data_IF_148293610564
#
_entry.id   IF_148293610564
#
_cell.length_a   1.000
_cell.length_b   1.000
_cell.length_c   1.000
_cell.angle_alpha   90.00
_cell.angle_beta   90.00
_cell.angle_gamma   90.00
#
_symmetry.space_group_name_H-M   'P 1'
#
loop_
_entity.id
_entity.type
_entity.pdbx_description
1 polymer ?
#
# COMPACT_ATOMS: atom_id res chain seq x y z
N UNK A 1 -11.74 18.33 1.46
CA UNK A 1 -11.75 17.20 2.26
C UNK A 1 -13.41 16.59 2.48
N UNK A 2 -13.23 15.35 1.95
CA UNK A 2 -14.62 14.79 2.46
C UNK A 2 -14.71 13.91 3.68
N UNK A 3 -15.64 14.28 4.89
CA UNK A 3 -15.81 13.94 5.95
C UNK A 3 -16.76 12.78 5.54
N UNK A 4 -16.18 11.22 6.07
CA UNK A 4 -17.55 10.07 6.18
C UNK A 4 -18.05 10.38 7.82
N UNK A 5 -19.12 10.73 7.88
CA UNK A 5 -19.72 11.20 9.13
C UNK A 5 -20.30 9.38 9.87
N UNK A 6 -20.61 8.59 9.15
CA UNK A 6 -20.95 7.31 9.88
C UNK A 6 -20.14 6.23 8.99
N UNK A 7 -19.90 5.06 9.79
CA UNK A 7 -19.66 3.54 9.17
C UNK A 7 -20.39 2.34 9.76
N UNK A 8 -21.26 1.84 9.66
CA UNK A 8 -21.85 0.21 9.87
C UNK A 8 -21.71 -1.08 9.16
N UNK A 9 -21.05 -1.99 9.85
CA UNK A 9 -20.55 -3.44 9.40
C UNK A 9 -21.29 -3.98 9.76
N UNK A 10 -22.53 -5.00 9.26
CA UNK A 10 -23.50 -6.00 8.93
C UNK A 10 -23.21 -7.12 8.40
N UNK A 11 -22.52 -7.94 8.36
CA UNK A 11 -22.10 -9.24 7.75
C UNK A 11 -21.60 -8.80 6.31
N UNK A 12 -21.97 -9.04 5.02
CA UNK A 12 -21.71 -8.87 3.65
C UNK A 12 -22.04 -7.28 3.06
N UNK A 13 -22.57 -6.03 4.36
CA UNK A 13 -23.40 -5.17 3.59
C UNK A 13 -22.40 -4.10 4.39
N UNK A 14 -21.75 -2.77 4.50
CA UNK A 14 -21.50 -1.72 4.76
C UNK A 14 -22.40 -0.76 4.69
N UNK A 15 -22.55 0.32 5.49
CA UNK A 15 -23.63 0.92 4.74
C UNK A 15 -22.44 3.04 5.28
N UNK A 16 -22.29 3.65 4.65
CA UNK A 16 -21.63 4.87 4.95
C UNK A 16 -22.15 6.35 4.14
N UNK A 17 -22.07 7.23 5.44
CA UNK A 17 -22.96 9.03 4.77
C UNK A 17 -21.93 9.17 3.75
N UNK A 18 -22.17 9.07 2.93
CA UNK A 18 -21.36 10.03 1.54
C UNK A 18 -21.75 11.52 1.61
N UNK A 19 -21.58 12.89 2.35
CA UNK A 19 -21.62 13.87 1.96
C UNK A 19 -21.88 14.41 0.65
N UNK A 20 -22.68 15.31 -0.28
CA UNK A 20 -22.32 15.12 -1.48
C UNK A 20 -23.47 16.88 -1.17
N UNK A 21 -22.46 17.69 -0.72
CA UNK A 21 -23.24 19.37 -0.42
C UNK A 21 -23.41 19.55 0.66
N UNK A 22 -25.05 19.69 0.91
CA UNK A 22 -25.82 20.12 1.63
C UNK A 22 -26.54 18.47 2.53
N UNK A 23 -26.31 17.43 1.77
CA UNK A 23 -27.22 15.81 2.11
C UNK A 23 -26.07 14.86 1.96
N UNK A 24 -26.62 14.02 3.12
CA UNK A 24 -25.68 12.92 3.87
C UNK A 24 -26.77 11.87 2.92
N UNK A 25 -25.77 11.37 1.99
CA UNK A 25 -26.32 9.74 1.28
C UNK A 25 -25.89 9.21 2.33
N UNK A 26 -26.52 7.64 2.60
CA UNK A 26 -26.32 6.56 3.04
C UNK A 26 -25.92 5.85 1.59
N UNK A 27 -24.58 5.26 1.26
CA UNK A 27 -23.92 4.57 0.30
C UNK A 27 -24.42 3.05 0.97
N UNK A 28 -24.89 1.96 0.35
CA UNK A 28 -24.47 0.38 0.76
C UNK A 28 -23.83 -0.03 -0.23
N UNK A 29 -22.72 -0.97 0.37
CA UNK A 29 -21.85 -1.10 -0.41
C UNK A 29 -22.07 -2.90 -0.19
N UNK A 30 -22.51 -4.19 -1.09
CA UNK A 30 -22.17 -5.36 -1.10
C UNK A 30 -21.52 -5.89 -1.97
N UNK A 31 -20.36 -6.95 -1.27
CA UNK A 31 -19.44 -7.48 -2.05
C UNK A 31 -20.25 -9.25 -1.56
N UNK A 32 -19.65 -9.63 -3.04
CA UNK A 32 -20.05 -10.84 -2.73
C UNK A 32 -18.54 -11.32 -2.42
N UNK A 33 -18.63 -12.69 -2.08
CA UNK A 33 -17.36 -13.56 -1.52
C UNK A 33 -16.04 -13.43 -2.81
N UNK A 34 -16.27 -13.52 -3.76
CA UNK A 34 -15.38 -13.71 -4.83
C UNK A 34 -15.10 -11.96 -4.86
N UNK A 35 -15.51 -10.94 -4.85
CA UNK A 35 -15.53 -9.92 -5.26
C UNK A 35 -14.47 -9.44 -3.69
N UNK A 36 -14.67 -9.81 -2.40
CA UNK A 36 -14.08 -9.90 -1.38
C UNK A 36 -12.51 -10.32 -1.47
N UNK A 37 -12.53 -11.67 -1.94
CA UNK A 37 -11.29 -12.51 -1.80
C UNK A 37 -10.67 -11.44 -2.95
N UNK A 38 -11.33 -11.33 -4.57
CA UNK A 38 -10.12 -10.32 -5.46
C UNK A 38 -9.60 -9.39 -4.75
N UNK A 39 -10.36 -8.23 -3.67
CA UNK A 39 -9.99 -6.78 -3.43
C UNK A 39 -8.84 -6.93 -2.03
N UNK A 40 -8.86 -8.64 -1.31
CA UNK A 40 -8.09 -8.79 -0.42
C UNK A 40 -6.57 -9.32 -1.49
N UNK A 41 -6.86 -10.38 -2.47
CA UNK A 41 -6.06 -10.45 -3.11
C UNK A 41 -5.09 -8.98 -3.55
N UNK A 42 -5.76 -7.92 -3.95
CA UNK A 42 -5.03 -6.53 -4.16
C UNK A 42 -4.21 -5.66 -3.39
N UNK A 43 -5.24 -5.99 -2.49
CA UNK A 43 -4.14 -5.35 -1.05
C UNK A 43 -3.51 -6.32 -0.56
N UNK A 44 -3.20 -7.22 -0.54
CA UNK A 44 -1.78 -8.11 0.24
C UNK A 44 -0.76 -7.73 -1.37
N UNK A 45 -0.97 -7.85 -2.52
CA UNK A 45 0.19 -7.96 -4.03
C UNK A 45 0.53 -6.20 -3.67
N UNK A 46 -0.39 -4.92 -3.25
CA UNK A 46 0.02 -3.63 -3.31
C UNK A 46 0.52 -3.46 -1.88
N UNK A 47 0.52 -4.10 -1.07
CA UNK A 47 1.81 -4.20 0.30
C UNK A 47 2.52 -4.86 0.10
N UNK A 48 2.65 -6.19 -0.28
CA UNK A 48 4.03 -6.75 -0.56
C UNK A 48 4.94 -5.69 -1.46
N UNK A 49 4.73 -5.01 -2.57
CA UNK A 49 5.22 -4.13 -3.94
C UNK A 49 5.03 -3.20 -2.83
N UNK A 50 5.03 -2.50 -1.52
CA UNK A 50 5.13 -1.40 -0.74
C UNK A 50 6.54 -2.13 -0.34
N UNK A 51 6.62 -2.80 0.68
CA UNK A 51 7.66 -3.36 1.03
C UNK A 51 8.70 -4.09 0.65
N UNK A 52 8.78 -4.33 -0.60
CA UNK A 52 9.98 -3.96 -1.30
C UNK A 52 9.80 -2.92 -1.38
N UNK A 53 9.60 -1.86 -2.14
CA UNK A 53 10.11 -0.44 -2.48
C UNK A 53 10.46 0.38 -1.17
N UNK A 54 10.43 0.23 0.14
CA UNK A 54 10.85 0.53 1.61
C UNK A 54 11.95 -0.21 1.50
N UNK A 55 12.66 -1.45 1.51
CA UNK A 55 13.69 -2.24 1.29
C UNK A 55 14.34 -1.85 0.25
N UNK A 56 14.37 -1.52 -0.75
CA UNK A 56 14.88 -0.56 -1.71
C UNK A 56 15.53 0.10 -1.06
N UNK A 57 15.16 1.18 -0.56
CA UNK A 57 14.81 2.23 0.15
C UNK A 57 16.28 2.18 1.28
N UNK A 58 15.71 0.98 2.11
CA UNK A 58 16.61 1.28 3.62
C UNK A 58 18.49 0.71 2.21
N UNK A 59 18.48 -0.11 1.74
CA UNK A 59 19.62 -0.16 1.16
C UNK A 59 19.99 0.77 0.64
N UNK A 60 19.50 1.87 0.13
CA UNK A 60 19.80 2.69 -0.63
C UNK A 60 20.56 3.75 0.67
N UNK A 61 19.98 4.30 1.32
CA UNK A 61 20.18 5.08 2.63
C UNK A 61 20.82 4.17 3.38
N UNK A 62 21.49 2.60 3.78
CA UNK A 62 22.29 1.76 4.58
C UNK A 62 23.43 2.18 3.27
N UNK A 63 23.89 2.32 2.00
CA UNK A 63 24.76 2.18 0.88
C UNK A 63 25.88 3.41 1.37
N UNK A 64 24.91 4.59 1.95
CA UNK A 64 25.35 6.31 2.08
C UNK A 64 26.60 6.34 2.19
N UNK A 65 26.53 5.28 3.59
CA UNK A 65 28.02 5.49 4.35
C UNK A 65 29.22 4.13 4.13
N UNK A 66 28.47 3.96 2.61
CA UNK A 66 29.48 2.64 2.22
C UNK A 66 30.17 3.32 1.02
N UNK A 67 31.59 3.44 1.02
CA UNK A 67 32.43 3.57 0.20
C UNK A 67 32.84 2.57 -0.97
N UNK A 68 32.54 1.83 -1.19
CA UNK A 68 32.42 0.71 -2.05
C UNK A 68 32.18 0.55 -3.65
N UNK A 69 32.75 0.71 -4.76
CA UNK A 69 32.18 0.16 -6.05
C UNK A 69 30.96 -0.80 -6.04
N UNK A 70 30.45 -0.41 -7.28
CA UNK A 70 29.11 -1.70 -7.45
C UNK A 70 29.74 -3.13 -7.40
N UNK A 71 30.64 -3.15 -7.86
CA UNK A 71 31.54 -4.35 -8.47
C UNK A 71 31.81 -5.10 -6.62
N UNK A 72 32.38 -4.09 -6.31
CA UNK A 72 32.78 -5.05 -4.89
C UNK A 72 31.58 -4.98 -4.11
N UNK A 73 30.69 -3.83 -3.81
CA UNK A 73 29.55 -4.18 -3.54
C UNK A 73 28.49 -5.75 -3.64
N UNK A 74 28.34 -5.78 -4.57
CA UNK A 74 28.03 -7.43 -5.82
C UNK A 74 28.59 -8.46 -5.25
N UNK A 75 30.15 -8.27 -5.24
CA UNK A 75 31.09 -9.31 -4.71
C UNK A 75 30.88 -9.75 -2.73
N UNK A 76 30.58 -8.66 -2.07
CA UNK A 76 30.46 -8.75 -0.95
C UNK A 76 28.90 -9.24 -0.54
N UNK A 77 28.05 -8.69 -1.46
CA UNK A 77 26.13 -8.72 -1.00
C UNK A 77 25.67 -9.23 -2.15
N UNK A 78 25.96 -9.30 -3.20
CA UNK A 78 25.26 -10.15 -4.33
C UNK A 78 24.85 -8.79 -5.17
N UNK A 79 24.67 -9.28 -6.71
CA UNK A 79 24.10 -8.14 -7.70
C UNK A 79 22.97 -8.10 -7.26
N UNK A 80 22.29 -8.44 -7.13
CA UNK A 80 20.52 -8.61 -6.91
C UNK A 80 20.66 -7.26 -5.83
N UNK A 81 21.25 -7.38 -4.82
CA UNK A 81 20.86 -6.56 -3.60
C UNK A 81 21.74 -5.28 -4.05
N UNK A 82 23.17 -5.53 -4.93
CA UNK A 82 23.68 -3.89 -5.17
C UNK A 82 22.90 -3.49 -6.47
N UNK A 83 22.36 -3.86 -7.05
CA UNK A 83 20.99 -3.13 -8.20
C UNK A 83 20.27 -2.38 -7.22
N UNK A 84 19.71 -3.18 -6.00
CA UNK A 84 18.52 -1.87 -5.55
C UNK A 84 19.72 -0.99 -4.42
N UNK A 85 20.70 -1.23 -3.85
CA UNK A 85 21.65 -0.34 -3.07
C UNK A 85 22.08 1.29 -3.67
N UNK A 86 22.33 0.52 -5.12
CA UNK A 86 23.04 1.80 -6.40
C UNK A 86 21.73 2.32 -6.94
N UNK A 87 20.61 2.03 -6.63
CA UNK A 87 19.39 2.63 -7.24
C UNK A 87 19.86 4.06 -6.46
N UNK A 88 19.40 5.57 -7.48
CA UNK A 88 19.40 6.49 -7.00
C UNK A 88 18.47 6.60 -5.92
N UNK A 89 18.70 7.57 -5.11
CA UNK A 89 17.84 7.97 -4.32
C UNK A 89 16.65 8.64 -4.42
N UNK A 90 16.35 9.57 -5.32
CA UNK A 90 14.99 10.13 -6.30
C UNK A 90 14.35 8.83 -6.67
N UNK A 91 14.63 8.19 -7.24
CA UNK A 91 13.69 7.27 -8.07
C UNK A 91 13.45 5.68 -6.38
N UNK A 92 14.25 5.65 -5.88
CA UNK A 92 14.07 4.78 -4.43
C UNK A 92 12.43 5.89 -4.02
N UNK A 93 12.25 7.04 -3.87
CA UNK A 93 11.61 7.74 -3.08
C UNK A 93 10.61 7.94 -3.72
N UNK A 94 10.63 8.19 -5.28
CA UNK A 94 9.69 7.75 -6.47
C UNK A 94 8.95 6.77 -5.98
N UNK A 95 9.56 5.70 -6.86
CA UNK A 95 9.21 4.06 -5.88
C UNK A 95 8.01 3.80 -4.87
N UNK A 96 8.35 4.20 -3.40
CA UNK A 96 7.78 4.12 -2.45
C UNK A 96 6.56 5.29 -2.40
N UNK A 97 6.37 6.21 -2.97
CA UNK A 97 5.73 7.40 -3.07
C UNK A 97 4.63 6.94 -3.93
N UNK A 98 4.55 5.97 -4.89
CA UNK A 98 4.03 5.76 -6.01
C UNK A 98 3.15 4.68 -5.44
N UNK A 99 3.66 3.28 -4.33
CA UNK A 99 3.36 2.35 -4.14
C UNK A 99 2.09 2.62 -2.80
N UNK A 100 2.69 3.92 -1.98
CA UNK A 100 1.98 4.01 -1.32
C UNK A 100 0.38 4.60 -1.86
N UNK A 101 0.64 5.24 -2.94
CA UNK A 101 -0.28 5.76 -3.64
C UNK A 101 -1.19 4.68 -4.03
N UNK A 102 -1.00 3.84 -4.78
CA UNK A 102 -1.49 2.69 -5.32
C UNK A 102 -2.13 2.07 -3.95
N UNK A 103 -2.01 1.78 -2.59
CA UNK A 103 -2.22 1.08 -1.65
C UNK A 103 -3.81 1.91 -1.24
N UNK A 104 -3.20 3.13 -0.95
CA UNK A 104 -3.99 4.07 -0.67
C UNK A 104 -5.62 4.03 -1.91
N UNK A 105 -4.97 4.06 -3.10
CA UNK A 105 -6.51 4.32 -3.65
C UNK A 105 -7.08 2.74 -3.47
N UNK A 106 -6.62 1.80 -3.64
CA UNK A 106 -7.64 0.60 -3.56
C UNK A 106 -8.45 0.69 -2.08
N UNK A 107 -7.64 1.20 -0.64
CA UNK A 107 -8.29 1.31 0.32
C UNK A 107 -9.34 2.28 0.08
N UNK A 108 -9.13 3.64 -0.53
CA UNK A 108 -10.21 4.19 -0.74
C UNK A 108 -11.64 3.76 -1.68
N UNK A 109 -11.33 3.14 -2.63
CA UNK A 109 -11.99 2.19 -3.42
C UNK A 109 -12.79 1.17 -2.92
N UNK A 110 -12.40 0.45 -1.50
CA UNK A 110 -12.42 -0.56 -1.26
C UNK A 110 -12.56 -0.71 0.74
N UNK A 111 -12.92 0.83 1.03
CA UNK A 111 -12.80 0.82 2.43
C UNK A 111 -13.88 0.11 3.72
N UNK A 112 -14.03 -0.63 2.90
CA UNK A 112 -14.98 -2.00 3.82
C UNK A 112 -14.10 -2.80 4.33
N UNK A 113 -13.76 -3.89 2.80
CA UNK A 113 -12.66 -4.82 2.72
C UNK A 113 -11.46 -4.35 3.64
N UNK A 114 -10.59 -3.05 2.91
CA UNK A 114 -9.36 -3.09 3.43
C UNK A 114 -9.62 -2.87 4.96
N UNK A 115 -10.90 -2.05 5.50
CA UNK A 115 -10.67 -2.32 7.31
C UNK A 115 -10.77 -3.66 8.28
N UNK A 116 -11.59 -4.43 7.28
CA UNK A 116 -12.25 -5.88 7.71
C UNK A 116 -10.72 -6.33 7.74
N UNK A 117 -9.54 -6.73 6.62
CA UNK A 117 -8.50 -6.98 6.31
C UNK A 117 -7.47 -6.83 7.32
N UNK A 118 -7.19 -4.90 7.47
CA UNK A 118 -5.98 -5.02 8.37
C UNK A 118 -6.70 -5.32 9.88
N UNK A 119 -7.96 -4.96 10.22
CA UNK A 119 -8.13 -5.96 11.89
C UNK A 119 -7.60 -7.50 12.17
N UNK A 120 -7.45 -7.64 10.69
CA UNK A 120 -7.32 -9.25 10.63
C UNK A 120 -6.04 -9.58 10.44
N UNK A 121 -5.12 -8.87 9.91
CA UNK A 121 -3.46 -8.56 10.07
C UNK A 121 -3.07 -7.77 10.95
N UNK A 122 -3.63 -7.08 11.57
CA UNK A 122 -2.86 -6.24 12.93
C UNK A 122 -2.11 -5.25 11.82
N UNK A 123 -2.51 -4.25 10.53
CA UNK A 123 -2.48 -3.16 10.25
C UNK A 123 -2.59 -2.28 10.72
#
# INVERSE_FOLDING_TARGET
MRLVSYCRITGNQFSYARRDGRTDTIVRLWYTDQQRCDVITQLDSARRALDFADGVMELVVRRRSDQRSFEQYAQARGEAEAHKAFTSEEDAQAMVKGRMSDLERIKWSHPVVSRLHAQVRGW
#
